data_IF_784038603709
#
_entry.id   IF_784038603709
#
_cell.length_a   1.000
_cell.length_b   1.000
_cell.length_c   1.000
_cell.angle_alpha   90.00
_cell.angle_beta   90.00
_cell.angle_gamma   90.00
#
_symmetry.space_group_name_H-M   'P 1'
#
loop_
_entity.id
_entity.type
_entity.pdbx_description
1 polymer ?
#
# COMPACT_ATOMS: atom_id res chain seq x y z
N UNK A 1 24.70 -35.65 -23.05
CA UNK A 1 24.45 -34.12 -23.47
C UNK A 1 22.83 -34.06 -23.44
N UNK A 2 22.02 -32.95 -22.57
CA UNK A 2 20.62 -32.80 -23.13
C UNK A 2 20.23 -31.60 -24.05
N UNK A 3 19.98 -31.71 -24.77
CA UNK A 3 19.44 -30.10 -25.96
C UNK A 3 18.60 -29.40 -24.72
N UNK A 4 19.07 -28.12 -24.78
CA UNK A 4 18.29 -26.97 -24.21
C UNK A 4 16.81 -26.76 -24.56
N UNK A 5 16.39 -27.08 -25.26
CA UNK A 5 15.18 -26.48 -25.79
C UNK A 5 13.86 -28.11 -25.86
N UNK A 6 14.25 -29.33 -26.59
CA UNK A 6 14.08 -30.39 -26.08
C UNK A 6 13.68 -31.32 -25.08
N UNK A 7 15.11 -30.91 -24.45
CA UNK A 7 15.84 -31.77 -23.15
C UNK A 7 15.77 -33.35 -23.37
N UNK A 8 15.90 -34.04 -25.02
CA UNK A 8 15.82 -34.64 -25.20
C UNK A 8 18.15 -35.18 -25.16
N UNK A 9 18.48 -36.19 -25.35
CA UNK A 9 20.15 -36.60 -25.25
C UNK A 9 20.73 -36.65 -26.47
N UNK A 10 21.65 -35.98 -26.73
CA UNK A 10 22.53 -35.53 -27.74
C UNK A 10 23.51 -36.58 -27.82
N UNK A 11 23.53 -37.32 -28.82
CA UNK A 11 24.11 -38.48 -29.39
C UNK A 11 25.45 -37.87 -30.64
N UNK A 12 26.65 -36.62 -29.68
CA UNK A 12 27.54 -36.60 -30.71
C UNK A 12 27.95 -37.14 -31.66
N UNK A 13 27.79 -38.35 -31.96
CA UNK A 13 28.73 -39.48 -32.89
C UNK A 13 27.77 -39.42 -33.94
N UNK A 14 26.31 -39.08 -33.85
CA UNK A 14 25.42 -39.23 -35.09
C UNK A 14 24.89 -37.59 -35.41
N UNK A 15 24.58 -37.15 -34.48
CA UNK A 15 23.98 -35.70 -34.37
C UNK A 15 24.63 -34.56 -34.09
N UNK A 16 24.71 -33.36 -35.08
CA UNK A 16 25.24 -31.96 -35.15
C UNK A 16 24.76 -31.10 -34.10
N UNK A 17 25.56 -30.51 -33.67
CA UNK A 17 24.99 -29.83 -32.44
C UNK A 17 25.61 -28.09 -32.57
N UNK A 18 24.74 -27.42 -32.04
CA UNK A 18 25.05 -25.82 -31.94
C UNK A 18 25.27 -25.48 -30.56
N UNK A 19 25.82 -24.60 -30.14
CA UNK A 19 26.28 -24.71 -28.47
C UNK A 19 25.78 -22.76 -28.94
N UNK A 20 25.03 -22.21 -27.64
CA UNK A 20 24.24 -21.19 -26.61
C UNK A 20 25.63 -20.20 -26.60
N UNK A 21 25.87 -19.05 -27.29
CA UNK A 21 27.09 -18.75 -26.82
C UNK A 21 26.79 -17.64 -25.11
N UNK A 22 25.86 -17.84 -24.83
CA UNK A 22 25.11 -17.19 -23.84
C UNK A 22 24.98 -18.08 -22.54
N UNK A 23 24.80 -19.29 -22.48
CA UNK A 23 24.93 -20.59 -21.42
C UNK A 23 25.67 -21.63 -21.87
N UNK A 24 26.37 -21.74 -23.02
CA UNK A 24 26.98 -22.85 -23.40
C UNK A 24 26.44 -24.52 -23.30
N UNK A 25 24.93 -23.90 -23.52
CA UNK A 25 24.56 -25.31 -23.66
C UNK A 25 24.20 -26.21 -24.85
N UNK A 26 24.29 -27.28 -24.82
CA UNK A 26 24.23 -27.48 -26.80
C UNK A 26 22.54 -27.69 -26.91
N UNK A 27 22.31 -27.52 -28.12
CA UNK A 27 20.97 -27.63 -28.78
C UNK A 27 21.59 -28.65 -30.06
N UNK A 28 20.12 -28.96 -30.50
CA UNK A 28 20.38 -30.09 -31.54
C UNK A 28 20.30 -29.15 -32.70
N UNK A 29 20.57 -29.17 -33.90
CA UNK A 29 20.75 -28.49 -35.10
C UNK A 29 19.43 -28.05 -35.65
N UNK A 30 18.30 -29.38 -35.51
CA UNK A 30 17.08 -28.71 -35.72
C UNK A 30 15.59 -28.02 -34.59
N UNK A 31 17.09 -28.07 -33.48
CA UNK A 31 15.91 -27.42 -32.23
C UNK A 31 16.18 -25.89 -32.55
N UNK A 32 17.50 -25.43 -33.21
CA UNK A 32 18.16 -24.38 -33.37
C UNK A 32 17.19 -23.26 -34.06
N UNK A 33 16.12 -23.52 -34.53
CA UNK A 33 15.55 -22.54 -35.37
C UNK A 33 16.29 -21.87 -36.26
N UNK A 34 17.51 -22.32 -36.61
CA UNK A 34 18.10 -21.73 -37.47
C UNK A 34 17.79 -22.21 -39.00
N UNK A 35 18.18 -21.53 -40.34
CA UNK A 35 17.89 -21.93 -41.43
C UNK A 35 18.93 -22.85 -42.02
N UNK A 36 19.31 -23.67 -42.84
CA UNK A 36 20.28 -24.53 -43.39
C UNK A 36 21.47 -23.57 -43.85
N UNK A 37 21.20 -21.85 -44.23
CA UNK A 37 22.16 -21.00 -45.16
C UNK A 37 22.76 -20.70 -43.35
N UNK A 38 22.01 -20.29 -42.25
CA UNK A 38 23.09 -20.08 -40.88
C UNK A 38 23.31 -21.09 -40.63
N UNK A 39 23.20 -22.00 -40.81
CA UNK A 39 23.86 -23.48 -39.69
C UNK A 39 24.84 -23.55 -40.70
N UNK A 40 25.24 -23.48 -42.24
CA UNK A 40 26.14 -23.50 -43.06
C UNK A 40 27.46 -21.97 -42.70
N UNK A 41 26.95 -21.22 -42.26
CA UNK A 41 27.65 -19.82 -41.85
C UNK A 41 28.08 -19.75 -40.58
N UNK A 42 27.25 -20.58 -39.51
CA UNK A 42 27.56 -21.20 -37.94
C UNK A 42 28.84 -21.97 -37.90
N UNK A 43 28.98 -23.19 -38.77
CA UNK A 43 29.88 -24.07 -39.06
C UNK A 43 31.24 -23.32 -39.73
N UNK A 44 31.17 -22.52 -40.94
CA UNK A 44 32.10 -21.96 -41.38
C UNK A 44 33.11 -20.90 -40.87
N UNK A 45 32.19 -20.66 -39.22
CA UNK A 45 32.86 -19.09 -38.17
C UNK A 45 34.58 -19.17 -38.24
N UNK A 46 34.88 -18.05 -38.38
CA UNK A 46 36.71 -18.52 -38.35
C UNK A 46 36.47 -17.82 -37.45
N UNK A 47 38.18 -17.56 -36.54
CA UNK A 47 38.02 -17.22 -35.33
C UNK A 47 37.66 -15.55 -34.94
N UNK A 48 38.63 -15.11 -36.37
CA UNK A 48 38.18 -13.63 -36.79
C UNK A 48 36.47 -13.03 -36.45
N UNK A 49 35.51 -13.88 -37.33
CA UNK A 49 34.40 -13.26 -37.30
C UNK A 49 33.45 -14.06 -36.61
N UNK A 50 32.89 -14.60 -35.50
CA UNK A 50 32.31 -15.28 -35.12
C UNK A 50 30.91 -14.79 -35.14
N UNK A 51 30.17 -15.59 -35.56
CA UNK A 51 28.33 -15.64 -35.68
C UNK A 51 28.42 -15.73 -34.63
N UNK A 52 27.49 -15.46 -33.47
CA UNK A 52 27.37 -15.85 -32.02
C UNK A 52 25.57 -16.55 -32.58
N UNK A 53 24.98 -17.45 -31.79
CA UNK A 53 24.05 -17.99 -31.13
C UNK A 53 23.43 -18.14 -29.96
N UNK A 54 22.58 -16.92 -29.80
CA UNK A 54 21.60 -16.90 -28.21
C UNK A 54 20.81 -17.48 -28.53
N UNK A 55 20.31 -18.80 -27.49
CA UNK A 55 19.35 -19.38 -27.49
C UNK A 55 18.29 -18.25 -27.04
N UNK A 56 16.99 -18.95 -26.89
CA UNK A 56 15.70 -17.93 -27.02
C UNK A 56 15.61 -17.59 -25.91
N UNK A 57 16.31 -18.07 -24.74
CA UNK A 57 15.96 -17.96 -22.91
C UNK A 57 16.76 -17.35 -22.43
N UNK A 58 18.18 -17.11 -23.26
CA UNK A 58 19.79 -16.36 -23.18
C UNK A 58 19.37 -15.32 -23.52
N UNK A 59 18.97 -15.26 -25.07
CA UNK A 59 18.26 -13.66 -25.81
C UNK A 59 17.12 -12.45 -24.69
N UNK A 60 16.29 -13.34 -24.00
CA UNK A 60 15.40 -12.87 -22.81
C UNK A 60 16.25 -12.68 -21.75
N UNK A 61 17.06 -13.18 -20.95
CA UNK A 61 17.91 -12.77 -20.12
C UNK A 61 18.99 -11.59 -20.74
N UNK A 62 19.41 -11.27 -22.07
CA UNK A 62 19.96 -10.03 -21.95
C UNK A 62 19.33 -9.07 -22.05
N UNK A 63 17.77 -9.00 -22.56
CA UNK A 63 17.44 -8.00 -22.52
C UNK A 63 16.37 -7.73 -21.03
N UNK A 64 16.57 -8.50 -20.39
CA UNK A 64 15.63 -8.39 -18.95
C UNK A 64 16.55 -8.12 -17.81
N UNK A 65 17.95 -8.39 -17.82
CA UNK A 65 18.91 -8.56 -16.97
C UNK A 65 19.33 -7.10 -16.67
N UNK A 66 19.43 -6.39 -17.58
CA UNK A 66 19.74 -4.54 -17.64
C UNK A 66 18.62 -4.29 -16.45
N UNK A 67 17.42 -4.16 -17.13
CA UNK A 67 16.57 -4.17 -16.49
C UNK A 67 16.01 -4.01 -14.86
N UNK A 68 16.38 -4.87 -14.84
CA UNK A 68 16.44 -5.88 -13.02
C UNK A 68 17.70 -5.26 -12.72
N UNK A 69 18.76 -4.89 -12.88
CA UNK A 69 19.86 -4.56 -12.18
C UNK A 69 19.46 -2.78 -12.32
N UNK A 70 18.81 -2.44 -13.27
CA UNK A 70 18.36 -0.43 -12.83
C UNK A 70 17.19 -0.72 -11.81
N UNK A 71 16.38 -1.64 -11.62
CA UNK A 71 15.55 -1.34 -10.38
C UNK A 71 15.95 -1.40 -9.47
N UNK A 72 16.86 -2.57 -9.42
CA UNK A 72 17.35 -2.95 -8.01
C UNK A 72 18.69 -1.81 -7.46
N UNK A 73 19.15 -1.23 -8.59
CA UNK A 73 19.64 0.03 -8.08
C UNK A 73 18.67 1.25 -7.84
N UNK A 74 17.92 1.22 -8.23
CA UNK A 74 16.95 2.49 -7.70
C UNK A 74 15.83 2.29 -6.44
N UNK A 75 15.92 1.22 -6.31
CA UNK A 75 15.50 0.35 -5.12
C UNK A 75 16.35 0.46 -3.90
N UNK A 76 17.63 0.27 -4.02
CA UNK A 76 18.72 0.59 -3.10
C UNK A 76 18.62 1.75 -2.77
N UNK A 77 18.55 3.14 -3.89
CA UNK A 77 19.20 4.18 -3.88
C UNK A 77 17.76 4.86 -2.91
N UNK A 78 16.55 4.11 -3.58
CA UNK A 78 15.16 4.32 -2.55
C UNK A 78 15.26 4.23 -0.75
N UNK A 79 15.75 2.97 -0.76
CA UNK A 79 15.94 2.31 0.63
C UNK A 79 17.18 3.04 1.19
N UNK A 80 18.33 3.51 0.39
CA UNK A 80 19.48 4.88 1.55
C UNK A 80 18.84 6.18 1.44
N UNK A 81 18.28 6.58 0.56
CA UNK A 81 16.95 7.92 0.89
C UNK A 81 16.03 7.73 1.99
N UNK A 82 15.63 6.45 2.24
CA UNK A 82 14.28 6.28 3.48
C UNK A 82 15.47 6.16 4.63
N UNK A 83 16.06 5.48 4.84
CA UNK A 83 17.35 5.67 5.81
C UNK A 83 17.21 6.78 6.21
N UNK A 84 18.68 7.64 5.21
CA UNK A 84 18.73 8.63 5.63
C UNK A 84 17.80 10.14 6.21
N UNK A 85 17.13 9.87 5.40
CA UNK A 85 16.15 11.00 5.11
C UNK A 85 14.21 10.90 6.28
N UNK A 86 14.35 9.20 6.79
CA UNK A 86 13.36 8.85 7.68
C UNK A 86 14.30 9.55 9.25
N UNK A 87 13.66 10.41 10.34
CA UNK A 87 13.90 10.87 11.22
C UNK A 87 14.55 9.37 11.54
N UNK A 88 15.50 9.87 12.71
CA UNK A 88 15.87 8.24 13.89
C UNK A 88 14.47 8.01 14.51
N UNK A 89 14.00 7.12 13.94
CA UNK A 89 12.23 6.50 14.16
C UNK A 89 12.61 5.51 15.12
N UNK A 90 13.95 5.00 15.96
CA UNK A 90 13.47 5.07 17.62
C UNK A 90 12.98 6.16 18.39
N UNK A 91 11.56 6.03 18.22
CA UNK A 91 10.35 8.13 18.77
C UNK A 91 11.61 6.89 20.15
N UNK A 92 12.24 7.77 21.27
CA UNK A 92 12.68 7.30 22.75
C UNK A 92 11.69 6.69 23.08
N UNK A 93 11.53 5.27 24.13
CA UNK A 93 10.42 4.77 24.85
C UNK A 93 9.58 5.36 25.33
N UNK A 94 10.80 6.36 26.27
CA UNK A 94 10.14 7.44 26.86
C UNK A 94 9.16 8.21 26.04
N UNK A 95 8.78 8.82 24.87
CA UNK A 95 8.03 9.76 24.32
C UNK A 95 6.74 9.20 24.02
N UNK A 96 6.92 8.01 23.11
CA UNK A 96 5.74 6.76 22.95
C UNK A 96 5.35 6.64 24.28
N UNK A 97 5.76 6.24 25.62
CA UNK A 97 5.13 6.06 26.42
C UNK A 97 4.64 7.61 27.22
N UNK A 98 5.22 8.60 27.14
CA UNK A 98 4.46 9.86 27.19
C UNK A 98 2.84 10.17 26.66
N UNK A 99 3.28 9.75 25.50
CA UNK A 99 1.94 9.86 24.42
C UNK A 99 0.48 9.30 24.66
N UNK A 100 1.42 7.56 24.94
CA UNK A 100 0.32 6.86 25.41
C UNK A 100 -0.67 6.84 26.68
N UNK A 101 0.41 7.10 27.85
CA UNK A 101 0.26 7.83 29.37
C UNK A 101 -0.77 9.01 28.71
N UNK A 102 -0.81 10.20 28.29
CA UNK A 102 -1.27 10.75 28.17
C UNK A 102 -2.51 11.07 27.53
N UNK A 103 -2.62 9.83 25.85
CA UNK A 103 -3.96 9.15 25.76
C UNK A 103 -4.90 8.59 26.43
N UNK A 104 -4.13 8.01 27.53
CA UNK A 104 -4.93 6.96 28.76
C UNK A 104 -5.53 7.87 29.53
N UNK A 105 -4.61 9.13 30.17
CA UNK A 105 -5.59 9.95 30.94
C UNK A 105 -6.76 11.03 30.25
N UNK A 106 -6.52 11.10 29.12
CA UNK A 106 -7.59 12.00 27.99
C UNK A 106 -8.92 11.28 28.06
N UNK A 107 -8.94 9.91 27.56
CA UNK A 107 -9.86 9.24 27.47
C UNK A 107 -10.34 8.59 29.17
N UNK A 108 -9.85 8.49 30.52
CA UNK A 108 -10.00 8.81 31.68
C UNK A 108 -10.79 9.61 32.21
N UNK A 109 -10.27 11.11 31.37
CA UNK A 109 -11.10 11.85 31.67
C UNK A 109 -12.48 12.48 30.65
N UNK A 110 -12.41 11.68 30.37
CA UNK A 110 -13.80 11.66 29.08
C UNK A 110 -15.07 10.61 29.55
N UNK A 111 -14.12 9.67 30.02
CA UNK A 111 -15.00 8.38 30.48
C UNK A 111 -16.05 8.59 30.49
N UNK A 112 -16.40 9.64 31.50
CA UNK A 112 -17.90 9.85 32.16
C UNK A 112 -18.80 10.84 30.98
N UNK A 113 -18.56 10.78 29.91
CA UNK A 113 -19.00 11.77 29.14
C UNK A 113 -19.66 10.88 28.16
N UNK A 114 -21.58 11.66 28.66
CA UNK A 114 -22.19 10.50 27.92
C UNK A 114 -23.14 11.07 26.49
N UNK A 115 -22.83 10.86 25.50
CA UNK A 115 -23.91 11.25 24.61
C UNK A 115 -25.13 10.02 24.12
N UNK A 116 -26.19 11.34 24.07
CA UNK A 116 -28.01 11.22 23.97
C UNK A 116 -27.54 11.16 22.38
N UNK A 117 -28.33 10.18 21.99
CA UNK A 117 -28.46 10.46 20.31
C UNK A 117 -29.79 9.90 19.74
N UNK A 118 -30.78 10.46 18.65
CA UNK A 118 -31.87 10.09 18.38
C UNK A 118 -32.78 11.07 19.63
N UNK A 119 -32.51 11.52 20.44
CA UNK A 119 -33.46 12.72 21.13
C UNK A 119 -34.40 13.51 20.06
N UNK A 120 -35.79 13.29 20.26
CA UNK A 120 -36.45 14.12 19.77
C UNK A 120 -36.09 15.45 20.23
N UNK A 121 -36.15 16.54 19.47
CA UNK A 121 -35.70 17.93 19.90
C UNK A 121 -37.15 18.80 19.97
N UNK A 122 -37.19 19.68 21.27
CA UNK A 122 -38.27 19.66 21.38
C UNK A 122 -38.06 21.43 21.87
N UNK A 123 -39.09 22.32 22.02
CA UNK A 123 -39.00 23.74 21.91
C UNK A 123 -38.75 24.40 20.53
N UNK A 124 -39.16 25.86 20.61
CA UNK A 124 -39.47 26.54 19.73
C UNK A 124 -38.23 27.87 19.25
N UNK A 125 -37.85 27.44 20.03
CA UNK A 125 -36.16 28.41 20.21
C UNK A 125 -34.87 27.75 21.08
N UNK A 126 -33.76 28.38 21.03
CA UNK A 126 -32.48 27.25 21.43
C UNK A 126 -32.38 27.63 23.13
N UNK A 127 -32.93 28.40 23.85
CA UNK A 127 -33.09 28.69 24.93
C UNK A 127 -33.79 27.63 25.47
N UNK A 128 -35.21 27.83 25.08
CA UNK A 128 -36.27 27.00 25.47
C UNK A 128 -35.86 24.96 25.13
N UNK A 129 -35.19 24.81 24.09
CA UNK A 129 -34.44 23.52 23.63
C UNK A 129 -33.81 23.63 24.70
N UNK A 130 -32.61 24.06 24.74
CA UNK A 130 -31.72 23.60 26.02
C UNK A 130 -32.45 23.29 27.35
N UNK A 131 -33.31 23.91 27.61
CA UNK A 131 -33.76 23.65 28.71
C UNK A 131 -34.81 22.33 28.91
N UNK A 132 -35.62 22.58 27.62
CA UNK A 132 -36.18 21.11 27.35
C UNK A 132 -35.93 19.95 27.98
N UNK A 133 -34.36 19.67 26.77
CA UNK A 133 -33.66 19.06 26.86
C UNK A 133 -32.91 18.45 27.55
N UNK A 134 -32.46 19.29 28.77
CA UNK A 134 -31.78 19.00 29.54
C UNK A 134 -32.82 18.33 31.09
N UNK A 135 -34.14 18.89 30.96
CA UNK A 135 -34.96 18.21 31.62
C UNK A 135 -35.19 17.24 31.04
N UNK A 136 -35.26 16.57 30.11
CA UNK A 136 -35.29 15.10 29.59
C UNK A 136 -34.26 14.15 29.83
N UNK A 137 -33.04 14.56 29.49
CA UNK A 137 -32.07 13.99 30.40
C UNK A 137 -31.84 13.62 31.34
N UNK A 138 -32.34 14.79 32.16
CA UNK A 138 -32.32 14.15 33.51
C UNK A 138 -32.56 13.43 33.96
N UNK A 139 -34.48 13.25 33.83
CA UNK A 139 -35.63 12.26 33.70
C UNK A 139 -35.22 11.16 33.31
N UNK A 140 -34.28 10.51 32.12
CA UNK A 140 -33.74 9.55 31.25
C UNK A 140 -32.48 9.25 32.35
N UNK A 141 -31.55 9.47 32.95
CA UNK A 141 -30.54 9.71 33.71
C UNK A 141 -30.67 8.60 35.43
N UNK A 142 -31.61 9.60 35.48
CA UNK A 142 -32.82 9.40 37.08
C UNK A 142 -33.14 8.00 36.56
N UNK A 143 -33.90 7.33 35.68
CA UNK A 143 -34.47 6.34 35.20
C UNK A 143 -33.58 5.49 35.10
N UNK A 144 -32.32 5.46 34.53
CA UNK A 144 -31.14 4.49 34.71
C UNK A 144 -30.39 3.96 35.65
N UNK A 145 -30.86 4.87 36.99
CA UNK A 145 -29.78 4.73 37.96
C UNK A 145 -28.76 5.11 37.76
N UNK A 146 -28.31 6.48 37.13
CA UNK A 146 -27.15 6.36 36.87
C UNK A 146 -27.11 8.16 37.74
N UNK A 147 -25.76 8.37 38.49
CA UNK A 147 -25.67 8.98 39.56
C UNK A 147 -25.52 10.45 39.41
N UNK A 148 -26.51 11.22 39.26
CA UNK A 148 -26.58 12.41 39.09
C UNK A 148 -25.77 13.44 39.82
N UNK A 149 -24.31 13.57 39.40
CA UNK A 149 -23.32 14.02 39.44
C UNK A 149 -23.41 15.69 38.65
N UNK A 150 -22.23 16.56 38.80
CA UNK A 150 -23.04 18.19 38.33
C UNK A 150 -22.43 17.65 36.82
N UNK A 151 -23.48 17.22 36.01
CA UNK A 151 -23.74 17.28 34.46
C UNK A 151 -23.57 18.34 34.24
N UNK A 152 -23.16 19.08 33.42
CA UNK A 152 -23.29 19.66 32.61
C UNK A 152 -24.01 19.56 30.86
N UNK A 153 -24.94 20.16 30.45
CA UNK A 153 -25.45 19.27 29.21
C UNK A 153 -25.26 20.28 28.38
N UNK A 154 -24.32 19.71 27.48
CA UNK A 154 -23.73 20.10 26.10
C UNK A 154 -24.60 19.81 24.55
N UNK A 155 -25.25 20.90 23.76
CA UNK A 155 -25.61 20.80 22.52
C UNK A 155 -24.90 20.39 21.71
N UNK A 156 -24.60 19.18 20.70
CA UNK A 156 -23.57 19.26 20.03
C UNK A 156 -24.36 19.51 18.27
N UNK A 157 -25.47 19.70 18.78
CA UNK A 157 -26.13 20.56 17.36
C UNK A 157 -26.78 19.38 16.24
N UNK A 158 -27.61 19.07 15.77
CA UNK A 158 -27.94 18.30 14.58
C UNK A 158 -26.93 18.10 13.34
N UNK A 159 -26.98 16.65 12.87
CA UNK A 159 -26.50 16.41 11.58
C UNK A 159 -27.60 16.20 10.45
N UNK A 160 -26.92 17.47 9.72
CA UNK A 160 -27.63 17.46 8.33
C UNK A 160 -27.05 16.64 7.68
N UNK A 161 -28.21 15.69 7.23
CA UNK A 161 -27.66 14.43 6.42
C UNK A 161 -27.63 15.69 5.25
N UNK A 162 -26.65 14.97 4.45
CA UNK A 162 -26.37 16.14 3.02
C UNK A 162 -27.70 14.87 1.78
N UNK A 163 -28.33 16.11 2.23
CA UNK A 163 -29.15 16.47 0.90
C UNK A 163 -28.33 17.13 0.15
N UNK A 164 -27.83 17.00 -1.10
CA UNK A 164 -27.69 17.86 -2.27
C UNK A 164 -28.79 18.72 -2.52
N UNK A 165 -28.51 20.09 -2.42
CA UNK A 165 -29.35 20.84 -3.35
C UNK A 165 -28.67 22.73 -2.63
N UNK A 166 -28.13 23.18 -3.92
CA UNK A 166 -27.55 24.65 -4.48
C UNK A 166 -26.98 25.23 -3.60
N UNK A 167 -26.25 26.27 -3.47
CA UNK A 167 -25.75 27.21 -2.32
C UNK A 167 -26.67 28.49 -2.63
N UNK A 168 -27.66 28.90 -1.91
CA UNK A 168 -27.46 30.14 -1.87
C UNK A 168 -27.50 30.91 -0.46
N UNK A 169 -26.54 31.35 0.24
CA UNK A 169 -26.54 32.47 1.21
C UNK A 169 -27.21 32.34 2.71
N UNK A 170 -26.33 31.47 3.52
CA UNK A 170 -25.59 32.39 4.89
C UNK A 170 -24.82 31.41 5.67
N UNK A 171 -24.22 32.96 6.43
CA UNK A 171 -23.12 32.34 7.13
C UNK A 171 -22.96 30.93 7.72
N UNK A 172 -22.64 29.97 7.84
CA UNK A 172 -21.92 28.58 8.33
C UNK A 172 -20.94 28.69 8.80
N UNK A 173 -20.63 29.39 10.34
CA UNK A 173 -19.91 29.37 11.33
C UNK A 173 -19.46 27.94 11.52
N UNK A 174 -18.61 26.67 10.86
CA UNK A 174 -18.09 25.96 11.60
C UNK A 174 -17.39 26.00 12.70
N UNK A 175 -18.24 25.52 14.01
CA UNK A 175 -17.44 25.42 15.10
C UNK A 175 -16.31 24.17 14.84
N UNK A 176 -15.24 24.67 14.96
CA UNK A 176 -14.33 23.47 15.09
C UNK A 176 -14.41 22.76 16.65
N UNK A 177 -14.87 21.60 16.82
CA UNK A 177 -15.26 21.56 18.04
C UNK A 177 -13.52 20.86 18.07
N UNK A 178 -12.55 21.46 18.54
CA UNK A 178 -11.41 20.30 19.31
C UNK A 178 -11.53 19.60 20.56
N UNK A 179 -12.07 18.20 20.46
CA UNK A 179 -12.24 17.27 21.36
C UNK A 179 -10.85 17.24 21.86
#
# INVERSE_FOLDING_TARGET
MNCLKCNSVIDESKEKLIRCDGCNRPIHVHCSELTAVEIKCYELRSARKRMKYIGIFCEQGVHQIPQLISMITDLKEEVRRLRENGPGLTPSPVAVTEEIISEMLERNRRSSNIIIYGSVEQGSSKQEQVSQDTTFIKDLLIQLEIPQTDIKPQRLGGYLHGEDENPSDESNEVLNCKI
#
